data_IF_541846972865
#
_entry.id   IF_541846972865
#
_cell.length_a   1.000
_cell.length_b   1.000
_cell.length_c   1.000
_cell.angle_alpha   90.00
_cell.angle_beta   90.00
_cell.angle_gamma   90.00
#
_symmetry.space_group_name_H-M   'P 1'
#
loop_
_entity.id
_entity.type
_entity.pdbx_description
1 polymer ?
#
# COMPACT_ATOMS: atom_id res chain seq x y z
N UNK A 1 34.51 3.16 -21.05
CA UNK A 1 34.16 2.34 -22.76
C UNK A 1 32.61 2.66 -23.09
N UNK A 2 32.41 3.43 -23.76
CA UNK A 2 31.00 3.47 -24.48
C UNK A 2 30.88 2.40 -25.35
N UNK A 3 29.81 0.85 -25.10
CA UNK A 3 29.54 0.19 -25.64
C UNK A 3 28.56 1.01 -27.20
N UNK A 4 29.04 0.40 -28.52
CA UNK A 4 27.70 1.04 -29.76
C UNK A 4 26.28 1.16 -29.62
N UNK A 5 25.99 -0.47 -28.73
CA UNK A 5 24.90 -0.67 -28.44
C UNK A 5 24.49 -0.33 -27.12
N UNK A 6 24.78 0.58 -26.14
CA UNK A 6 24.55 0.83 -24.77
C UNK A 6 23.23 1.02 -24.89
N UNK A 7 22.38 2.21 -25.65
CA UNK A 7 21.13 2.23 -25.45
C UNK A 7 20.02 1.23 -25.66
N UNK A 8 20.33 0.09 -26.75
CA UNK A 8 19.42 -1.37 -26.70
C UNK A 8 19.62 -1.52 -26.03
N UNK A 9 20.98 -1.98 -25.11
CA UNK A 9 20.83 -2.89 -24.00
C UNK A 9 19.79 -2.14 -22.54
N UNK A 10 20.22 -1.17 -22.57
CA UNK A 10 18.78 -0.43 -21.54
C UNK A 10 17.62 -0.19 -22.15
N UNK A 11 17.37 -0.76 -23.18
CA UNK A 11 16.16 -0.58 -23.74
C UNK A 11 15.21 -2.01 -23.22
N UNK A 12 16.24 -2.95 -23.52
CA UNK A 12 15.88 -4.38 -23.47
C UNK A 12 15.86 -4.94 -22.02
N UNK A 13 16.67 -4.25 -20.85
CA UNK A 13 16.92 -4.62 -19.46
C UNK A 13 15.21 -3.38 -19.29
N UNK A 14 14.90 -2.35 -19.35
CA UNK A 14 13.74 -1.77 -19.05
C UNK A 14 12.25 -2.45 -19.87
N UNK A 15 12.58 -3.48 -20.73
CA UNK A 15 11.68 -4.25 -21.09
C UNK A 15 11.52 -5.40 -20.56
N UNK A 16 12.53 -5.81 -20.04
CA UNK A 16 12.62 -7.11 -19.24
C UNK A 16 11.99 -7.19 -17.93
N UNK A 17 11.81 -5.57 -17.22
CA UNK A 17 11.46 -5.60 -16.34
C UNK A 17 9.80 -4.61 -16.18
N UNK A 18 9.46 -4.09 -17.46
CA UNK A 18 8.40 -4.14 -17.70
C UNK A 18 7.51 -4.71 -17.46
N UNK A 19 8.04 -6.25 -18.08
CA UNK A 19 6.69 -7.59 -18.90
C UNK A 19 7.27 -8.61 -17.47
N UNK A 20 7.94 -8.05 -16.99
CA UNK A 20 7.97 -8.93 -15.37
C UNK A 20 7.55 -8.69 -14.02
N UNK A 21 6.49 -8.64 -13.67
CA UNK A 21 6.04 -8.46 -12.28
C UNK A 21 7.25 -8.43 -10.90
N UNK A 22 8.83 -7.87 -11.10
CA UNK A 22 9.83 -8.72 -10.14
C UNK A 22 9.72 -7.12 -9.72
N UNK A 23 10.33 -6.90 -8.24
CA UNK A 23 10.45 -5.96 -7.67
C UNK A 23 11.74 -5.14 -7.56
N UNK A 24 12.45 -4.45 -8.31
CA UNK A 24 13.38 -3.80 -8.99
C UNK A 24 13.47 -2.72 -7.41
N UNK A 25 15.34 -2.12 -7.29
CA UNK A 25 15.15 -1.14 -6.62
C UNK A 25 15.58 0.17 -7.84
N UNK A 26 14.95 1.23 -7.65
CA UNK A 26 14.95 2.19 -8.52
C UNK A 26 16.48 2.63 -8.89
N UNK A 27 17.29 2.82 -7.59
CA UNK A 27 18.68 3.05 -7.83
C UNK A 27 19.20 1.75 -8.72
N UNK A 28 19.04 0.79 -8.59
CA UNK A 28 20.28 -0.56 -9.60
C UNK A 28 19.78 0.10 -11.06
N UNK A 29 18.46 0.51 -11.08
CA UNK A 29 18.57 0.53 -12.45
C UNK A 29 18.79 1.94 -12.64
N UNK A 30 18.58 2.45 -12.29
CA UNK A 30 19.40 3.97 -12.35
C UNK A 30 20.81 4.40 -12.49
N UNK A 31 21.90 3.08 -12.19
CA UNK A 31 23.21 3.52 -12.34
C UNK A 31 23.78 2.67 -13.65
N UNK A 32 22.25 2.18 -14.08
CA UNK A 32 22.34 1.54 -15.55
C UNK A 32 22.66 3.25 -16.31
N UNK A 33 22.31 4.55 -16.19
CA UNK A 33 22.11 5.30 -17.05
C UNK A 33 23.17 6.34 -16.46
N UNK A 34 23.42 7.26 -17.57
CA UNK A 34 24.59 7.97 -17.93
C UNK A 34 23.95 9.48 -17.87
N UNK A 35 24.82 10.74 -17.32
CA UNK A 35 24.45 12.00 -17.62
C UNK A 35 23.78 12.67 -18.72
N UNK A 36 24.30 12.01 -19.97
CA UNK A 36 24.56 12.30 -21.03
C UNK A 36 23.20 11.90 -21.81
N UNK A 37 22.42 11.08 -21.36
CA UNK A 37 21.15 10.27 -21.74
C UNK A 37 20.06 10.80 -22.32
N UNK A 38 19.91 12.46 -22.04
CA UNK A 38 18.99 13.12 -22.74
C UNK A 38 17.83 12.57 -23.98
N UNK A 39 18.66 12.23 -24.65
CA UNK A 39 18.14 11.75 -26.27
C UNK A 39 16.99 10.96 -25.92
N UNK A 40 17.90 9.99 -25.20
CA UNK A 40 17.41 8.47 -24.95
C UNK A 40 16.59 8.19 -23.82
N UNK A 41 16.20 9.25 -23.13
CA UNK A 41 15.12 9.23 -21.93
C UNK A 41 13.98 9.84 -22.91
N UNK A 42 13.99 10.86 -23.45
CA UNK A 42 12.91 11.86 -24.51
C UNK A 42 12.60 10.57 -25.47
N UNK A 43 13.23 9.88 -26.34
CA UNK A 43 12.88 8.63 -27.04
C UNK A 43 12.03 7.91 -26.30
N UNK A 44 12.51 7.49 -25.04
CA UNK A 44 11.31 6.00 -24.34
C UNK A 44 10.56 6.89 -24.04
N UNK A 45 9.92 8.03 -23.51
CA UNK A 45 8.93 8.45 -23.40
C UNK A 45 8.09 8.83 -24.34
N UNK A 46 8.82 9.44 -25.69
CA UNK A 46 7.60 9.60 -26.58
C UNK A 46 7.44 7.76 -27.35
N UNK A 47 8.22 6.73 -27.40
CA UNK A 47 7.38 5.92 -27.35
C UNK A 47 6.80 4.65 -27.00
N UNK A 48 7.04 4.92 -25.06
CA UNK A 48 6.35 4.24 -24.57
C UNK A 48 5.39 5.12 -23.91
N UNK A 49 5.00 6.89 -24.34
CA UNK A 49 4.06 7.43 -23.40
C UNK A 49 3.16 6.57 -23.07
N UNK A 50 2.40 5.93 -23.83
CA UNK A 50 0.60 5.09 -23.31
C UNK A 50 1.10 3.88 -22.64
N UNK A 51 2.22 3.21 -22.30
CA UNK A 51 2.45 2.18 -21.59
C UNK A 51 2.39 2.54 -20.12
N UNK A 52 1.78 1.65 -19.05
CA UNK A 52 1.87 2.97 -17.89
C UNK A 52 2.88 2.07 -16.75
N UNK A 53 3.60 0.71 -17.42
CA UNK A 53 4.77 0.01 -16.93
C UNK A 53 5.94 0.35 -17.01
N UNK A 54 6.20 0.84 -18.61
CA UNK A 54 7.43 1.47 -18.85
C UNK A 54 7.20 2.38 -18.17
N UNK A 55 6.96 3.64 -18.23
CA UNK A 55 6.21 4.71 -17.49
C UNK A 55 6.56 4.88 -16.47
N UNK A 56 6.39 3.66 -15.04
CA UNK A 56 6.44 3.87 -14.26
C UNK A 56 8.13 4.38 -14.00
N UNK A 57 8.56 2.76 -14.64
CA UNK A 57 10.19 2.86 -15.15
C UNK A 57 11.09 3.74 -14.99
N UNK A 58 10.21 4.16 -16.47
CA UNK A 58 11.53 5.54 -16.50
C UNK A 58 11.33 6.35 -15.70
N UNK A 59 10.26 6.68 -15.17
CA UNK A 59 10.21 8.15 -13.97
C UNK A 59 10.65 7.54 -12.34
N UNK A 60 10.98 6.66 -12.50
CA UNK A 60 11.50 6.16 -11.14
C UNK A 60 13.57 6.04 -11.59
N UNK A 61 13.57 5.84 -12.72
CA UNK A 61 15.10 6.04 -13.41
C UNK A 61 15.34 7.60 -13.42
N UNK A 62 14.94 8.43 -13.93
CA UNK A 62 14.23 9.63 -13.98
C UNK A 62 14.52 10.37 -12.36
N UNK A 63 13.72 9.62 -11.30
CA UNK A 63 13.52 10.25 -10.09
C UNK A 63 15.32 10.05 -8.90
N UNK A 64 16.26 9.23 -9.55
CA UNK A 64 17.32 8.85 -9.23
C UNK A 64 18.61 9.24 -10.01
N UNK A 65 18.55 9.36 -11.06
CA UNK A 65 19.64 9.65 -11.98
C UNK A 65 20.00 10.69 -12.67
N UNK A 66 18.21 11.84 -12.60
CA UNK A 66 17.84 12.96 -13.13
C UNK A 66 16.87 13.77 -12.28
N UNK A 67 17.03 14.00 -11.09
CA UNK A 67 16.13 14.72 -10.08
C UNK A 67 15.67 16.07 -10.52
N UNK A 68 16.96 16.40 -10.91
CA UNK A 68 16.64 18.18 -11.81
C UNK A 68 15.77 18.16 -12.85
N UNK A 69 15.88 17.28 -13.73
CA UNK A 69 15.38 17.52 -14.78
C UNK A 69 13.82 16.82 -15.20
N UNK A 70 13.20 16.17 -14.13
CA UNK A 70 11.96 15.42 -13.80
C UNK A 70 11.05 16.51 -14.01
N UNK A 71 10.93 17.41 -13.78
CA UNK A 71 9.63 18.51 -14.13
C UNK A 71 9.68 18.56 -15.56
N UNK A 72 10.77 18.45 -16.61
CA UNK A 72 11.21 18.96 -17.76
C UNK A 72 10.21 17.36 -18.68
N UNK A 73 11.26 16.49 -18.06
CA UNK A 73 10.49 14.97 -18.67
C UNK A 73 8.94 14.76 -18.74
N UNK A 74 8.62 15.23 -17.13
CA UNK A 74 7.17 15.23 -16.73
C UNK A 74 6.08 15.85 -17.98
N UNK A 75 6.38 17.17 -18.29
CA UNK A 75 6.27 18.05 -19.00
C UNK A 75 6.18 17.67 -20.62
N UNK A 76 6.67 16.76 -21.00
CA UNK A 76 7.40 15.86 -22.17
C UNK A 76 6.06 14.74 -22.53
N UNK A 77 6.13 14.16 -21.52
CA UNK A 77 5.02 13.61 -21.15
C UNK A 77 3.86 13.62 -21.34
N UNK A 78 3.89 15.20 -20.79
CA UNK A 78 2.11 15.30 -20.41
C UNK A 78 1.93 15.72 -21.94
N UNK A 79 2.52 16.42 -22.54
CA UNK A 79 2.43 16.60 -24.10
C UNK A 79 1.64 16.13 -24.67
N UNK A 80 2.66 14.45 -24.92
CA UNK A 80 2.03 13.00 -25.53
C UNK A 80 0.89 12.68 -25.32
N UNK A 81 0.97 12.29 -24.07
CA UNK A 81 -0.12 11.61 -22.73
C UNK A 81 -1.23 12.40 -21.93
N UNK A 82 -2.45 12.16 -21.59
CA UNK A 82 -3.09 12.87 -21.00
C UNK A 82 -4.10 12.33 -19.97
N UNK A 83 -3.26 11.07 -20.18
CA UNK A 83 -4.28 9.62 -19.09
C UNK A 83 -3.63 10.03 -17.83
N UNK A 84 -4.72 10.31 -17.03
CA UNK A 84 -4.41 10.55 -15.27
C UNK A 84 -4.06 8.94 -14.44
N UNK A 85 -4.31 7.66 -15.13
CA UNK A 85 -4.28 6.53 -14.48
C UNK A 85 -2.50 6.96 -14.13
N UNK A 86 -1.89 7.14 -15.67
CA UNK A 86 -0.71 6.65 -15.77
C UNK A 86 0.19 7.92 -14.86
N UNK A 87 -0.37 9.23 -14.85
CA UNK A 87 0.26 9.79 -14.78
C UNK A 87 0.07 9.46 -12.78
N UNK A 88 -1.09 9.43 -11.98
CA UNK A 88 -1.08 8.93 -10.90
C UNK A 88 -0.12 7.73 -10.32
N UNK A 89 0.29 6.73 -11.11
CA UNK A 89 1.68 5.59 -10.84
C UNK A 89 2.86 6.50 -11.04
N UNK A 90 3.51 7.70 -11.33
CA UNK A 90 4.66 8.01 -11.55
C UNK A 90 5.12 8.29 -10.19
N UNK A 91 6.51 8.08 -10.43
CA UNK A 91 7.11 8.29 -9.15
C UNK A 91 7.79 9.85 -8.95
N UNK A 92 6.80 10.46 -8.77
CA UNK A 92 7.01 12.19 -9.04
C UNK A 92 7.39 13.44 -7.59
N UNK A 93 7.44 12.23 -6.66
CA UNK A 93 8.05 13.14 -5.62
C UNK A 93 8.84 11.86 -4.56
N UNK A 94 10.07 11.82 -4.40
CA UNK A 94 11.42 10.73 -3.47
C UNK A 94 10.12 10.25 -2.58
N UNK A 95 10.06 9.21 -2.48
CA UNK A 95 9.96 8.29 -1.29
C UNK A 95 10.84 8.84 -0.31
N UNK A 96 10.29 8.30 1.09
CA UNK A 96 11.45 8.73 2.47
C UNK A 96 12.60 7.70 2.42
N UNK A 97 13.83 8.42 2.93
CA UNK A 97 14.90 6.93 3.14
C UNK A 97 14.59 7.64 5.18
N UNK A 98 14.30 6.55 5.93
CA UNK A 98 14.32 7.01 7.07
C UNK A 98 15.82 6.95 8.15
N UNK A 99 16.05 8.16 8.56
CA UNK A 99 17.04 8.06 9.46
C UNK A 99 16.24 9.25 11.02
N UNK A 100 16.90 8.99 11.98
CA UNK A 100 16.05 9.70 13.25
C UNK A 100 16.08 11.16 13.21
N UNK A 101 14.67 12.14 12.70
CA UNK A 101 14.66 13.12 12.72
C UNK A 101 13.81 13.22 14.20
N UNK A 102 13.52 14.48 14.75
CA UNK A 102 12.72 14.63 15.97
C UNK A 102 11.38 15.65 15.64
N UNK A 103 11.52 15.93 14.09
CA UNK A 103 10.32 16.23 14.01
C UNK A 103 10.77 16.20 12.39
N UNK A 104 8.96 15.90 11.70
CA UNK A 104 8.61 15.61 10.49
C UNK A 104 8.56 16.81 9.34
N UNK A 105 8.61 18.06 10.25
CA UNK A 105 7.96 19.17 9.41
C UNK A 105 9.19 19.77 8.05
N UNK A 106 10.46 19.76 8.40
CA UNK A 106 11.17 20.11 7.43
C UNK A 106 11.23 18.86 6.06
N UNK A 107 10.70 18.05 6.44
CA UNK A 107 10.70 17.11 5.34
C UNK A 107 9.36 17.37 4.45
N UNK A 108 8.68 17.64 5.24
CA UNK A 108 6.97 17.36 4.78
C UNK A 108 7.05 19.28 4.06
N UNK A 109 7.45 19.95 4.47
CA UNK A 109 8.16 21.31 3.84
C UNK A 109 9.01 21.01 2.17
N UNK A 110 9.88 20.25 2.47
CA UNK A 110 10.39 20.20 1.60
C UNK A 110 9.44 19.31 0.40
N UNK A 111 8.45 18.84 0.33
CA UNK A 111 7.96 17.52 -0.10
C UNK A 111 6.42 18.49 -0.73
N UNK A 112 6.13 19.64 0.03
CA UNK A 112 5.55 20.49 -0.63
C UNK A 112 6.41 21.75 -1.72
N UNK A 113 7.81 21.84 -1.65
CA UNK A 113 8.14 22.26 -3.00
C UNK A 113 7.84 21.27 -3.86
N UNK A 114 8.51 20.17 -3.46
CA UNK A 114 8.26 18.89 -4.43
C UNK A 114 7.01 18.89 -5.36
N UNK A 115 5.98 19.05 -4.70
CA UNK A 115 4.90 18.76 -5.28
C UNK A 115 4.39 20.58 -6.16
N UNK A 116 4.82 21.32 -5.68
CA UNK A 116 4.87 22.43 -6.08
C UNK A 116 5.82 23.04 -7.65
N UNK A 117 6.01 22.30 -7.35
CA UNK A 117 7.59 22.24 -8.68
C UNK A 117 6.96 21.24 -10.00
N UNK A 118 5.70 20.11 -9.68
CA UNK A 118 5.16 19.37 -10.30
C UNK A 118 3.73 20.01 -10.84
N UNK A 119 3.36 21.10 -9.87
CA UNK A 119 1.94 21.63 -10.06
C UNK A 119 2.55 22.86 -11.46
N UNK A 120 3.48 23.39 -11.63
CA UNK A 120 4.37 24.30 -12.20
C UNK A 120 4.51 23.95 -13.57
N UNK A 121 4.55 22.22 -14.38
CA UNK A 121 4.65 21.63 -15.08
C UNK A 121 3.27 22.40 -15.98
N UNK A 122 1.82 22.20 -15.51
CA UNK A 122 0.73 22.14 -16.18
C UNK A 122 0.76 24.01 -16.45
N UNK A 123 1.39 24.43 -15.90
CA UNK A 123 1.00 26.56 -16.30
C UNK A 123 1.52 26.59 -17.80
N UNK A 124 2.21 25.53 -18.45
CA UNK A 124 2.83 25.22 -19.77
C UNK A 124 2.33 24.53 -20.99
N UNK A 125 1.36 23.83 -20.43
CA UNK A 125 0.05 22.56 -21.21
C UNK A 125 -0.55 23.06 -21.73
N UNK A 126 -1.56 22.43 -22.71
CA UNK A 126 -2.40 23.21 -23.18
C UNK A 126 -3.10 21.85 -24.03
N UNK A 127 -4.46 21.92 -23.96
CA UNK A 127 -5.61 22.57 -23.91
C UNK A 127 -5.33 22.59 -21.53
N UNK A 128 -5.73 23.34 -21.28
CA UNK A 128 -5.55 23.46 -19.68
C UNK A 128 -6.76 22.31 -19.22
N UNK A 129 -7.84 22.17 -19.78
CA UNK A 129 -8.93 21.31 -19.74
C UNK A 129 -8.75 20.19 -19.27
N UNK A 130 -7.56 19.61 -20.08
CA UNK A 130 -7.24 17.73 -20.06
C UNK A 130 -6.68 17.48 -18.64
N UNK A 131 -6.23 18.48 -18.15
CA UNK A 131 -5.26 18.00 -16.89
C UNK A 131 -5.56 18.62 -15.28
N UNK A 132 -7.17 18.97 -15.22
CA UNK A 132 -7.94 18.91 -14.25
C UNK A 132 -7.90 17.93 -13.08
N UNK A 133 -8.01 16.40 -13.36
CA UNK A 133 -7.98 15.88 -12.30
C UNK A 133 -6.03 15.52 -12.33
N UNK A 134 -5.44 15.57 -12.73
CA UNK A 134 -3.83 16.11 -12.77
C UNK A 134 -3.90 16.95 -11.49
N UNK A 135 -4.07 18.23 -11.83
CA UNK A 135 -4.09 19.66 -10.73
C UNK A 135 -4.91 19.37 -9.29
N UNK A 136 -6.02 18.53 -9.83
CA UNK A 136 -6.59 18.42 -8.66
C UNK A 136 -6.15 17.75 -7.45
N UNK A 137 -5.43 16.06 -8.00
CA UNK A 137 -4.69 15.40 -7.57
C UNK A 137 -3.31 16.24 -6.47
N UNK A 138 -2.56 16.50 -7.21
CA UNK A 138 -1.52 17.49 -6.96
C UNK A 138 -1.75 18.35 -5.60
N UNK A 139 -2.98 19.53 -5.87
CA UNK A 139 -3.20 20.08 -5.10
C UNK A 139 -3.81 19.32 -3.38
N UNK A 140 -4.61 18.29 -3.76
CA UNK A 140 -4.68 17.76 -2.75
C UNK A 140 -3.29 17.00 -1.65
N UNK A 141 -2.27 16.78 -2.83
CA UNK A 141 -1.12 16.19 -1.90
C UNK A 141 -0.46 17.70 -1.03
N UNK A 142 -0.87 18.41 -1.49
CA UNK A 142 0.04 19.73 -0.76
C UNK A 142 -0.91 20.16 0.07
N UNK A 143 -2.35 20.55 0.03
CA UNK A 143 -3.63 20.54 1.11
C UNK A 143 -3.31 19.64 2.35
N UNK A 144 -3.18 18.28 1.91
CA UNK A 144 -2.60 17.38 2.82
C UNK A 144 -1.63 17.82 3.87
N UNK A 145 -0.48 17.53 3.01
CA UNK A 145 1.33 18.02 3.90
C UNK A 145 1.04 19.23 4.65
N UNK A 146 0.26 20.41 4.06
CA UNK A 146 -0.06 21.81 5.12
C UNK A 146 -0.49 21.45 6.51
N UNK A 147 -1.53 21.00 5.74
CA UNK A 147 -2.33 20.51 7.17
C UNK A 147 -1.87 19.64 7.94
N UNK A 148 -1.11 18.64 8.10
CA UNK A 148 -0.23 17.63 8.67
C UNK A 148 0.92 18.89 9.26
N UNK A 149 1.65 19.45 8.92
CA UNK A 149 2.54 20.49 9.19
C UNK A 149 1.55 21.63 10.46
N UNK A 150 0.72 21.73 10.29
CA UNK A 150 0.03 23.25 10.87
C UNK A 150 -0.19 22.23 12.07
N UNK A 151 -0.69 20.66 11.54
CA UNK A 151 -1.16 20.10 13.06
C UNK A 151 0.47 19.66 14.11
N UNK A 152 1.78 19.27 13.23
CA UNK A 152 2.35 19.56 14.32
C UNK A 152 3.06 20.56 14.51
N UNK A 153 3.10 22.04 14.26
CA UNK A 153 3.52 23.29 14.46
C UNK A 153 2.65 23.88 15.42
N UNK A 154 1.29 23.37 15.66
CA UNK A 154 0.29 23.81 17.02
C UNK A 154 -0.61 23.13 17.38
N UNK A 155 -0.09 21.86 17.83
CA UNK A 155 -0.35 21.14 18.51
C UNK A 155 -1.17 21.68 19.71
N UNK A 156 -2.99 21.51 19.36
CA UNK A 156 -3.94 22.29 20.12
C UNK A 156 -3.71 22.37 21.25
N UNK A 157 -3.47 23.47 22.58
CA UNK A 157 -3.12 23.28 23.58
C UNK A 157 -4.61 23.34 24.30
N UNK A 158 -5.98 22.73 24.01
CA UNK A 158 -6.73 22.03 25.02
C UNK A 158 -6.46 20.50 24.22
N UNK A 159 -6.40 19.45 25.44
CA UNK A 159 -5.91 18.04 25.07
C UNK A 159 -7.05 18.07 24.30
N UNK A 160 -7.53 17.76 22.98
CA UNK A 160 -8.17 17.16 22.43
C UNK A 160 -8.40 15.88 23.15
N UNK A 161 -9.20 16.00 24.57
CA UNK A 161 -9.58 14.58 24.21
C UNK A 161 -10.83 14.51 22.99
N UNK A 162 -10.15 13.56 21.46
CA UNK A 162 -11.12 12.97 21.48
C UNK A 162 -12.07 12.24 21.90
N UNK A 163 -12.91 11.98 22.30
CA UNK A 163 -14.07 11.30 22.96
C UNK A 163 -14.03 10.40 21.43
N UNK A 164 -14.01 9.30 22.00
CA UNK A 164 -13.86 7.92 21.54
C UNK A 164 -15.17 8.28 19.99
N UNK A 165 -16.22 8.84 20.15
CA UNK A 165 -16.96 9.00 19.12
C UNK A 165 -17.22 10.13 18.31
N UNK A 166 -16.03 10.30 18.22
CA UNK A 166 -16.01 11.33 15.99
C UNK A 166 -14.60 11.06 15.49
N UNK A 167 -14.02 9.59 16.27
CA UNK A 167 -12.92 9.24 14.88
C UNK A 167 -13.83 8.68 14.07
N UNK A 168 -13.36 8.51 12.26
CA UNK A 168 -14.14 7.75 11.38
C UNK A 168 -14.22 6.34 11.52
N UNK A 169 -15.38 5.48 11.41
CA UNK A 169 -15.41 4.44 11.20
C UNK A 169 -14.42 3.57 9.81
N UNK A 170 -13.00 2.83 10.08
CA UNK A 170 -13.00 1.87 9.25
C UNK A 170 -13.63 1.55 7.81
N UNK A 171 -13.49 1.70 6.80
CA UNK A 171 -14.05 1.80 5.66
C UNK A 171 -13.15 1.20 4.23
N UNK A 172 -13.17 0.17 4.33
CA UNK A 172 -11.45 -0.25 3.45
C UNK A 172 -11.92 -0.11 1.77
N UNK A 173 -11.73 0.03 0.74
CA UNK A 173 -11.55 0.10 -0.60
C UNK A 173 -11.89 -1.36 -0.84
N UNK A 174 -12.98 -1.54 -1.14
CA UNK A 174 -12.89 -2.79 -1.58
C UNK A 174 -13.32 -2.73 -3.45
N UNK A 175 -11.60 -3.57 -4.08
CA UNK A 175 -11.52 -3.73 -5.39
C UNK A 175 -12.19 -4.40 -6.35
N UNK A 176 -12.36 -4.17 -7.67
CA UNK A 176 -13.07 -5.00 -8.32
C UNK A 176 -12.55 -6.65 -8.20
N UNK A 177 -11.23 -7.04 -7.79
CA UNK A 177 -10.97 -8.64 -7.72
C UNK A 177 -11.10 -8.87 -6.29
N UNK A 178 -11.54 -7.99 -5.43
CA UNK A 178 -11.69 -8.66 -3.87
C UNK A 178 -13.15 -9.01 -4.02
N UNK A 179 -14.28 -7.78 -4.54
CA UNK A 179 -15.75 -8.55 -4.96
C UNK A 179 -15.93 -9.15 -5.95
N UNK A 180 -14.47 -9.47 -7.14
CA UNK A 180 -15.06 -10.46 -7.86
C UNK A 180 -14.88 -11.75 -7.03
N UNK A 181 -13.93 -12.32 -6.05
CA UNK A 181 -13.49 -13.44 -5.10
C UNK A 181 -14.62 -13.29 -5.02
N UNK A 182 -15.56 -12.73 -3.63
CA UNK A 182 -16.49 -12.69 -2.99
C UNK A 182 -17.75 -13.12 -3.38
N UNK A 183 -17.82 -12.80 -5.16
CA UNK A 183 -19.12 -13.04 -5.63
C UNK A 183 -19.35 -14.71 -6.04
N UNK A 184 -17.53 -14.92 -6.35
CA UNK A 184 -17.37 -16.08 -7.04
C UNK A 184 -17.52 -17.42 -5.97
N UNK A 185 -17.47 -17.19 -4.79
CA UNK A 185 -16.94 -17.95 -3.76
C UNK A 185 -18.93 -18.08 -3.06
N UNK A 186 -19.50 -16.79 -2.92
CA UNK A 186 -20.73 -16.86 -3.01
C UNK A 186 -21.85 -17.33 -4.01
N UNK A 187 -21.24 -17.53 -5.54
CA UNK A 187 -21.96 -17.81 -6.26
C UNK A 187 -21.72 -19.62 -6.15
N UNK A 188 -20.71 -20.14 -5.88
CA UNK A 188 -20.41 -21.32 -5.80
C UNK A 188 -21.07 -22.06 -4.13
N UNK A 189 -20.98 -21.09 -3.27
CA UNK A 189 -21.24 -21.68 -2.33
C UNK A 189 -22.39 -20.35 -1.33
N UNK A 190 -24.07 -20.89 -1.68
CA UNK A 190 -24.36 -19.34 -1.85
C UNK A 190 -25.27 -19.44 0.33
N UNK A 191 -24.98 -20.87 0.73
CA UNK A 191 -25.14 -20.61 2.18
C UNK A 191 -24.28 -20.79 3.24
N UNK A 192 -22.93 -20.43 2.57
CA UNK A 192 -21.70 -20.18 3.52
C UNK A 192 -21.98 -19.10 3.55
N UNK A 193 -21.23 -18.79 4.91
CA UNK A 193 -20.90 -17.42 5.56
C UNK A 193 -19.49 -17.04 6.02
N UNK A 194 -18.41 -16.15 4.97
CA UNK A 194 -17.37 -15.96 5.19
C UNK A 194 -17.33 -14.45 5.38
N UNK A 195 -16.11 -14.19 5.67
CA UNK A 195 -15.02 -12.80 5.62
C UNK A 195 -13.76 -12.46 4.69
N UNK A 196 -14.09 -11.66 4.07
CA UNK A 196 -12.64 -11.55 3.25
C UNK A 196 -12.06 -10.09 3.75
N UNK A 197 -10.65 -10.25 3.60
CA UNK A 197 -9.68 -9.28 4.09
C UNK A 197 -8.65 -9.08 3.57
N UNK A 198 -8.17 -8.49 3.66
CA UNK A 198 -6.17 -8.32 2.49
C UNK A 198 -5.53 -7.66 3.63
N UNK A 199 -4.05 -7.79 3.39
CA UNK A 199 -2.99 -7.10 4.34
C UNK A 199 -3.00 -5.93 3.38
N UNK A 200 -3.24 -5.31 1.79
CA UNK A 200 -3.30 -3.99 1.12
C UNK A 200 -3.65 -2.92 2.12
N UNK A 201 -4.55 -3.34 3.27
CA UNK A 201 -5.28 -2.48 3.55
C UNK A 201 -4.13 -1.94 4.41
N UNK A 202 -3.49 -2.48 5.31
CA UNK A 202 -2.13 -2.35 6.15
C UNK A 202 -1.22 -1.45 5.67
N UNK A 203 -1.09 -0.90 4.39
CA UNK A 203 -0.23 -0.21 3.38
C UNK A 203 -0.05 1.43 3.90
N UNK A 204 -1.57 1.00 4.67
CA UNK A 204 -2.27 2.85 4.90
C UNK A 204 -1.37 3.66 5.73
N UNK A 205 -0.33 2.24 6.91
CA UNK A 205 -0.02 2.50 8.43
C UNK A 205 1.46 1.85 8.51
N UNK A 206 2.00 1.65 7.46
CA UNK A 206 3.41 0.65 7.77
C UNK A 206 4.49 2.19 6.97
N UNK A 207 6.01 1.75 7.65
CA UNK A 207 6.41 2.85 6.92
C UNK A 207 7.31 2.34 5.77
N UNK A 208 7.49 1.12 5.61
CA UNK A 208 8.11 0.30 4.56
C UNK A 208 6.40 -0.26 3.94
N UNK A 209 7.33 -0.58 2.80
CA UNK A 209 5.96 -1.29 1.73
C UNK A 209 5.97 -2.82 2.19
N UNK A 210 4.91 -3.28 2.28
CA UNK A 210 5.32 -4.95 1.95
C UNK A 210 5.05 -5.35 1.18
N UNK A 211 6.21 -5.88 0.26
CA UNK A 211 6.08 -6.43 -1.19
C UNK A 211 5.65 -7.96 -1.51
N UNK A 212 5.33 -8.06 -1.02
CA UNK A 212 3.96 -9.59 -0.65
C UNK A 212 2.42 -9.22 0.07
N UNK A 213 1.32 -9.61 -0.61
CA UNK A 213 0.36 -9.51 0.26
C UNK A 213 -0.60 -10.82 0.29
N UNK A 214 -0.97 -10.85 1.35
CA UNK A 214 -2.07 -12.26 1.19
C UNK A 214 -3.52 -11.15 1.75
N UNK A 215 -4.65 -12.02 0.72
CA UNK A 215 -6.33 -11.97 0.71
C UNK A 215 -6.42 -13.18 2.23
N UNK A 216 -6.97 -12.84 2.50
CA UNK A 216 -7.64 -13.49 3.41
C UNK A 216 -9.38 -14.06 3.17
N UNK A 217 -9.27 -15.28 2.77
CA UNK A 217 -10.41 -15.65 3.03
C UNK A 217 -11.14 -16.76 4.53
N UNK A 218 -11.73 -16.35 4.93
CA UNK A 218 -12.00 -16.83 6.69
C UNK A 218 -13.80 -17.29 6.71
N UNK A 219 -13.76 -18.39 7.01
CA UNK A 219 -15.29 -19.25 6.55
C UNK A 219 -15.57 -19.07 7.77
N UNK A 220 -16.92 -19.04 7.86
CA UNK A 220 -17.77 -20.08 9.09
C UNK A 220 -18.15 -21.36 8.96
N UNK A 221 -17.87 -22.15 9.82
CA UNK A 221 -18.13 -23.52 10.01
C UNK A 221 -17.17 -24.53 10.31
N UNK A 222 -16.65 -25.79 10.52
CA UNK A 222 -15.62 -26.31 10.31
C UNK A 222 -14.63 -26.33 9.40
N UNK A 223 -13.27 -27.55 9.47
CA UNK A 223 -12.51 -27.63 8.63
C UNK A 223 -12.91 -27.98 6.89
N UNK A 224 -14.07 -28.47 7.21
CA UNK A 224 -14.46 -29.38 5.80
C UNK A 224 -15.21 -28.07 4.63
N UNK A 225 -15.72 -27.24 5.22
CA UNK A 225 -16.61 -26.11 4.90
C UNK A 225 -14.98 -25.12 4.26
N UNK A 226 -14.17 -24.65 5.09
CA UNK A 226 -12.97 -24.31 4.89
C UNK A 226 -12.03 -24.83 3.58
N UNK A 227 -12.07 -26.77 3.96
CA UNK A 227 -11.42 -27.33 2.72
C UNK A 227 -11.57 -26.70 1.79
N UNK A 228 -13.14 -27.45 1.87
CA UNK A 228 -14.06 -26.82 -0.02
C UNK A 228 -13.98 -25.49 -0.33
N UNK A 229 -13.89 -24.56 0.10
CA UNK A 229 -13.70 -23.11 -0.91
C UNK A 229 -12.22 -23.39 -1.57
N UNK A 230 -10.94 -23.62 0.17
CA UNK A 230 -9.81 -23.96 -0.64
C UNK A 230 -9.41 -24.76 -2.07
N UNK A 231 -10.40 -26.05 -1.84
CA UNK A 231 -10.12 -26.95 -3.29
C UNK A 231 -10.91 -26.11 -4.52
N UNK A 232 -12.07 -25.54 -4.21
CA UNK A 232 -12.78 -24.83 -5.54
C UNK A 232 -11.83 -23.57 -5.97
N UNK A 233 -10.94 -22.35 -5.23
CA UNK A 233 -10.32 -21.45 -5.27
C UNK A 233 -9.24 -21.99 -6.34
N UNK A 234 -8.36 -23.03 -5.79
CA UNK A 234 -7.22 -24.28 -6.26
C UNK A 234 -7.43 -24.43 -7.32
N UNK A 235 -8.67 -24.74 -7.72
CA UNK A 235 -8.85 -25.10 -9.11
C UNK A 235 -8.97 -23.95 -10.36
N UNK A 236 -8.94 -22.83 -9.43
CA UNK A 236 -9.11 -21.83 -10.63
C UNK A 236 -7.77 -21.46 -10.97
N UNK A 237 -7.19 -21.08 -12.77
CA UNK A 237 -6.19 -20.66 -13.17
C UNK A 237 -5.80 -19.00 -12.84
N UNK A 238 -6.80 -18.03 -12.68
CA UNK A 238 -6.34 -16.67 -12.01
C UNK A 238 -5.80 -17.03 -10.39
N UNK A 239 -5.97 -17.92 -10.00
CA UNK A 239 -5.35 -18.09 -8.03
C UNK A 239 -4.25 -18.91 -8.36
N UNK A 240 -2.93 -18.56 -8.44
CA UNK A 240 -1.77 -19.24 -8.92
C UNK A 240 -1.59 -19.82 -7.72
N UNK A 241 -1.47 -18.99 -6.46
CA UNK A 241 -0.66 -19.13 -4.97
C UNK A 241 -2.31 -19.46 -3.86
N UNK A 242 -2.79 -20.12 -4.06
CA UNK A 242 -3.60 -20.44 -2.11
C UNK A 242 -3.11 -21.46 -2.03
N UNK A 243 -3.48 -21.67 -0.68
CA UNK A 243 -3.08 -22.04 1.04
C UNK A 243 -4.18 -22.41 1.70
N UNK A 244 -4.23 -23.66 2.95
CA UNK A 244 -5.31 -23.86 3.45
C UNK A 244 -4.55 -23.84 4.87
N UNK A 245 -5.28 -22.59 5.68
CA UNK A 245 -4.01 -22.36 7.17
C UNK A 245 -2.55 -22.85 7.18
N UNK A 246 -1.81 -22.09 6.55
CA UNK A 246 -0.64 -22.46 6.52
C UNK A 246 0.31 -22.69 7.64
N UNK A 247 1.02 -23.60 8.17
CA UNK A 247 2.12 -23.70 8.71
C UNK A 247 2.88 -23.49 8.86
N UNK A 248 3.69 -22.72 9.76
CA UNK A 248 4.90 -21.89 10.06
C UNK A 248 5.70 -22.58 9.00
N UNK A 249 5.88 -23.50 8.43
CA UNK A 249 7.17 -23.81 7.85
C UNK A 249 6.45 -23.76 6.39
N UNK A 250 5.12 -23.77 5.69
CA UNK A 250 4.82 -23.34 4.87
C UNK A 250 4.81 -22.33 4.63
N UNK A 251 4.76 -21.14 5.75
CA UNK A 251 4.98 -20.06 5.25
C UNK A 251 6.19 -19.40 5.08
N UNK A 252 7.31 -20.05 5.84
CA UNK A 252 8.09 -19.90 6.04
C UNK A 252 9.16 -20.10 4.20
N UNK A 253 8.69 -21.42 3.62
CA UNK A 253 9.25 -22.13 2.13
C UNK A 253 7.93 -21.73 1.27
N UNK A 254 6.98 -21.57 1.34
CA UNK A 254 6.00 -21.53 -0.23
C UNK A 254 5.26 -20.04 0.36
N UNK A 255 4.89 -19.16 1.21
CA UNK A 255 4.08 -18.03 0.97
C UNK A 255 4.63 -16.73 0.20
N UNK A 256 4.04 -16.37 -0.34
CA UNK A 256 4.18 -14.68 -1.20
C UNK A 256 5.53 -15.02 -2.29
N UNK A 257 5.39 -16.16 -3.11
CA UNK A 257 6.30 -16.54 -3.78
C UNK A 257 5.33 -15.68 -5.57
N UNK A 258 4.23 -15.12 -4.93
CA UNK A 258 3.38 -13.94 -5.99
C UNK A 258 3.07 -12.73 -4.81
N UNK A 259 2.17 -11.71 -5.43
CA UNK A 259 1.73 -10.63 -5.21
C UNK A 259 0.58 -10.72 -4.16
N UNK A 260 -0.34 -12.11 -5.01
CA UNK A 260 -1.69 -11.60 -3.97
C UNK A 260 -1.71 -13.52 -3.96
N UNK A 261 -1.56 -13.87 -2.74
CA UNK A 261 -1.51 -15.09 -1.69
C UNK A 261 -2.88 -15.07 -1.08
N UNK A 262 -3.37 -16.30 -1.90
CA UNK A 262 -4.87 -16.57 -1.15
C UNK A 262 -4.80 -17.38 0.30
N UNK A 263 -5.12 -17.32 1.11
CA UNK A 263 -5.27 -17.76 2.48
C UNK A 263 -6.44 -18.18 2.80
N UNK A 264 -7.39 -19.23 2.34
CA UNK A 264 -8.68 -19.71 3.12
C UNK A 264 -7.67 -20.73 4.96
N UNK A 265 -8.94 -20.21 5.61
CA UNK A 265 -9.02 -20.70 7.09
C UNK A 265 -10.54 -20.46 7.55
N UNK A 266 -10.82 -21.46 8.52
CA UNK A 266 -11.44 -21.29 9.62
C UNK A 266 -11.64 -19.84 10.02
N UNK A 267 -13.02 -19.22 10.09
CA UNK A 267 -13.21 -18.02 11.05
C UNK A 267 -13.58 -18.34 12.64
N UNK A 268 -12.62 -17.67 13.84
CA UNK A 268 -12.67 -18.02 14.80
C UNK A 268 -14.16 -17.65 15.50
N UNK A 269 -14.79 -18.28 15.93
CA UNK A 269 -16.76 -17.74 16.75
C UNK A 269 -16.70 -16.23 17.02
N UNK A 270 -15.47 -16.01 18.26
CA UNK A 270 -15.42 -14.27 18.62
C UNK A 270 -14.89 -13.12 17.30
N UNK A 271 -14.74 -13.60 16.12
CA UNK A 271 -14.22 -12.88 15.53
C UNK A 271 -15.04 -11.11 14.52
N UNK A 272 -14.09 -10.50 15.24
CA UNK A 272 -14.66 -8.73 14.93
C UNK A 272 -15.06 -9.10 13.36
N UNK A 273 -16.48 -9.00 12.91
CA UNK A 273 -16.64 -8.77 11.47
C UNK A 273 -18.00 -7.87 11.08
N UNK A 274 -17.29 -7.08 10.47
CA UNK A 274 -18.29 -5.88 9.49
C UNK A 274 -18.86 -6.65 8.68
N UNK A 275 -20.21 -6.65 8.81
CA UNK A 275 -21.30 -7.38 8.24
C UNK A 275 -22.12 -6.39 7.25
N UNK A 276 -21.54 -5.99 6.06
CA UNK A 276 -22.21 -5.03 5.18
C UNK A 276 -22.83 -5.95 3.82
N UNK A 277 -22.79 -5.56 2.98
CA UNK A 277 -23.10 -6.35 1.32
C UNK A 277 -21.46 -7.35 1.29
N UNK A 278 -20.77 -6.96 1.31
CA UNK A 278 -19.35 -7.78 1.51
C UNK A 278 -19.16 -8.04 2.80
N UNK A 279 -19.42 -9.06 3.80
CA UNK A 279 -18.51 -9.07 4.85
C UNK A 279 -17.09 -9.10 5.18
N UNK A 280 -16.39 -8.42 5.86
CA UNK A 280 -14.90 -8.10 6.01
C UNK A 280 -14.08 -7.86 7.38
N UNK A 281 -12.98 -8.11 7.49
CA UNK A 281 -12.40 -8.05 8.43
C UNK A 281 -12.52 -6.54 9.33
N UNK A 282 -12.76 -6.78 10.81
CA UNK A 282 -12.99 -5.18 11.54
C UNK A 282 -11.36 -4.50 11.49
N UNK A 283 -10.82 -3.20 11.99
CA UNK A 283 -9.75 -3.43 12.30
C UNK A 283 -9.22 -3.99 13.53
N UNK A 284 -10.20 -3.80 14.56
CA UNK A 284 -9.93 -4.63 15.75
C UNK A 284 -9.21 -6.43 15.33
N UNK A 285 -9.94 -7.18 14.55
CA UNK A 285 -9.82 -8.11 14.20
C UNK A 285 -8.45 -8.06 13.74
N UNK A 286 -8.00 -7.21 12.62
CA UNK A 286 -6.87 -7.49 12.20
C UNK A 286 -5.99 -6.70 13.05
N UNK A 287 -5.98 -5.66 13.63
CA UNK A 287 -4.95 -5.30 14.70
C UNK A 287 -4.53 -6.99 15.53
N UNK A 288 -5.48 -7.51 16.26
CA UNK A 288 -5.41 -8.61 16.69
C UNK A 288 -4.80 -9.36 16.33
N UNK A 289 -5.24 -9.74 14.60
CA UNK A 289 -4.19 -11.09 14.12
C UNK A 289 -3.15 -10.52 14.01
N UNK A 290 -2.51 -9.46 13.12
CA UNK A 290 -1.24 -9.17 12.83
C UNK A 290 -0.09 -9.13 14.66
N UNK A 291 -0.66 -8.76 15.61
CA UNK A 291 -0.14 -8.81 16.65
C UNK A 291 -0.10 -10.69 17.15
N UNK A 292 -1.16 -11.64 17.08
CA UNK A 292 -1.24 -12.61 17.57
C UNK A 292 -0.75 -13.81 16.39
N UNK A 293 0.01 -13.35 15.31
CA UNK A 293 0.02 -14.32 14.21
C UNK A 293 1.56 -13.77 13.50
N UNK A 294 2.39 -13.51 14.39
CA UNK A 294 3.77 -13.08 13.66
C UNK A 294 4.39 -13.67 12.56
N UNK A 295 4.36 -14.80 13.01
CA UNK A 295 4.93 -15.72 11.41
C UNK A 295 3.91 -15.70 10.18
N UNK A 296 2.93 -15.32 10.07
CA UNK A 296 1.97 -15.14 9.42
C UNK A 296 2.30 -13.75 8.95
N UNK A 297 2.14 -12.85 9.80
CA UNK A 297 2.04 -11.55 9.46
C UNK A 297 3.56 -11.02 9.56
N UNK A 298 5.01 -12.05 9.31
CA UNK A 298 6.25 -11.15 9.76
C UNK A 298 6.52 -10.13 9.44
N UNK A 299 6.03 -9.29 8.52
CA UNK A 299 6.50 -8.08 7.41
C UNK A 299 6.00 -7.05 7.92
N UNK A 300 5.37 -7.16 9.01
CA UNK A 300 4.34 -6.08 9.86
C UNK A 300 4.52 -6.13 11.58
N UNK A 301 5.62 -7.11 11.98
CA UNK A 301 6.37 -7.15 13.08
C UNK A 301 7.13 -6.12 13.94
N UNK A 302 7.83 -5.89 14.62
CA UNK A 302 9.21 -5.07 15.38
C UNK A 302 8.07 -3.53 15.70
N UNK A 303 9.27 -2.91 14.55
CA UNK A 303 8.55 -1.27 14.33
C UNK A 303 7.24 -0.88 13.48
N UNK A 304 6.88 -1.76 12.57
CA UNK A 304 5.69 -1.82 11.78
C UNK A 304 4.75 -1.92 12.40
N UNK A 305 4.83 -3.21 13.58
CA UNK A 305 3.57 -3.50 13.90
C UNK A 305 2.90 -1.94 14.80
N UNK A 306 4.44 -1.09 15.94
CA UNK A 306 3.91 -0.41 16.43
C UNK A 306 3.66 0.94 15.75
N UNK A 307 3.96 1.21 14.87
CA UNK A 307 3.47 2.29 13.43
C UNK A 307 2.19 2.06 13.27
N UNK A 308 1.52 0.46 12.67
CA UNK A 308 0.34 0.53 12.51
C UNK A 308 -0.73 0.72 13.89
N UNK A 309 -0.25 0.14 14.60
CA UNK A 309 -0.94 0.44 16.16
C UNK A 309 -1.10 2.32 16.40
N UNK A 310 0.07 2.78 16.20
CA UNK A 310 -0.02 4.68 16.55
C UNK A 310 -0.95 4.84 15.25
N UNK A 311 -0.93 4.55 14.34
CA UNK A 311 -1.33 5.39 13.38
C UNK A 311 -2.77 5.05 13.42
N UNK A 312 -3.47 3.59 13.44
CA UNK A 312 -4.60 3.09 13.74
C UNK A 312 -5.34 3.81 14.30
N UNK A 313 -4.61 3.56 15.76
CA UNK A 313 -5.52 4.35 17.06
C UNK A 313 -5.61 5.86 17.39
N UNK A 314 -4.82 6.30 16.20
CA UNK A 314 -4.78 7.92 16.26
C UNK A 314 -5.97 8.41 15.18
N UNK A 315 -6.25 7.84 14.56
CA UNK A 315 -6.89 7.99 13.07
C UNK A 315 -8.62 7.62 13.10
N UNK A 316 -8.41 6.42 13.87
CA UNK A 316 -10.03 5.78 13.57
C UNK A 316 -10.60 5.06 15.29
N UNK A 317 -11.55 5.21 15.05
CA UNK A 317 -12.73 4.45 15.76
C UNK A 317 -12.52 3.23 16.40
N UNK A 318 -11.86 2.71 17.69
CA UNK A 318 -11.60 1.53 17.74
C UNK A 318 -12.55 0.80 18.88
N UNK A 319 -12.75 -0.14 19.12
CA UNK A 319 -13.17 -0.77 20.54
C UNK A 319 -11.97 -1.59 20.93
N UNK A 320 -11.22 -1.28 21.94
CA UNK A 320 -10.16 -1.80 22.89
C UNK A 320 -10.75 -3.12 23.47
N UNK A 321 -11.95 -3.37 23.89
CA UNK A 321 -12.47 -4.17 24.60
C UNK A 321 -12.80 -5.08 23.98
N UNK A 322 -13.36 -5.01 22.94
CA UNK A 322 -13.33 -6.06 21.38
C UNK A 322 -11.93 -6.49 21.14
N UNK A 323 -11.11 -5.86 21.01
CA UNK A 323 -9.54 -6.42 21.19
C UNK A 323 -9.26 -7.56 22.17
N UNK A 324 -9.39 -7.06 23.08
CA UNK A 324 -8.78 -7.69 23.89
C UNK A 324 -9.96 -9.30 24.19
N UNK A 325 -11.16 -9.11 23.81
CA UNK A 325 -12.11 -10.11 24.18
C UNK A 325 -11.34 -11.36 23.09
N UNK A 326 -11.30 -10.64 21.64
CA UNK A 326 -11.08 -11.46 20.37
C UNK A 326 -9.52 -12.16 20.90
N UNK A 327 -8.71 -11.39 21.33
CA UNK A 327 -7.27 -11.99 21.63
C UNK A 327 -7.12 -13.26 22.68
N UNK A 328 -8.76 -13.22 23.68
CA UNK A 328 -8.55 -14.20 24.47
C UNK A 328 -8.66 -16.18 23.66
N UNK A 329 -8.96 -15.65 22.16
CA UNK A 329 -9.13 -17.38 21.63
C UNK A 329 -7.54 -17.33 20.94
N UNK A 330 -6.87 -16.69 20.94
CA UNK A 330 -5.45 -16.65 21.49
C UNK A 330 -4.54 -16.67 22.35
N UNK A 331 -5.16 -16.58 23.37
CA UNK A 331 -4.52 -17.00 24.93
C UNK A 331 -3.84 -15.86 24.82
N UNK A 332 -3.69 -14.56 24.34
CA UNK A 332 -3.32 -13.21 24.37
C UNK A 332 -3.95 -12.21 24.96
N UNK A 333 -4.72 -12.33 25.27
CA UNK A 333 -5.72 -10.88 25.99
C UNK A 333 -4.82 -9.80 27.17
N UNK A 334 -3.50 -10.46 27.80
CA UNK A 334 -2.77 -9.40 28.87
C UNK A 334 -1.94 -9.07 27.82
N UNK A 335 -0.85 -9.81 26.42
CA UNK A 335 -0.01 -9.32 26.00
C UNK A 335 -0.93 -7.96 25.36
N UNK A 336 -1.87 -8.50 24.69
CA UNK A 336 -2.77 -7.47 23.78
C UNK A 336 -2.57 -5.76 24.29
N UNK A 337 -3.50 -6.48 25.57
CA UNK A 337 -3.99 -5.27 26.54
C UNK A 337 -2.38 -4.42 26.89
N UNK A 338 -1.60 -4.98 27.35
CA UNK A 338 -0.30 -4.76 27.80
C UNK A 338 0.10 -3.52 26.72
N UNK A 339 0.68 -4.04 25.40
CA UNK A 339 0.35 -3.62 24.21
C UNK A 339 -0.10 -2.21 23.75
N UNK A 340 -1.78 -2.04 23.60
CA UNK A 340 -2.38 -1.15 23.69
C UNK A 340 -2.18 -0.45 24.68
N UNK A 341 -1.70 -0.48 25.75
CA UNK A 341 -1.15 0.42 26.77
C UNK A 341 0.06 1.29 26.54
N UNK A 342 0.84 0.44 26.10
CA UNK A 342 2.24 1.16 25.53
C UNK A 342 2.39 1.55 24.35
N UNK A 343 1.27 1.60 23.42
CA UNK A 343 0.72 2.02 22.30
C UNK A 343 0.27 3.68 22.70
N UNK A 344 -0.78 3.85 23.89
CA UNK A 344 -1.36 5.33 24.08
C UNK A 344 -0.11 5.83 25.12
N UNK A 345 0.74 5.53 25.48
CA UNK A 345 1.76 6.14 25.99
C UNK A 345 2.95 6.97 24.99
N UNK A 346 2.87 5.89 23.99
CA UNK A 346 3.94 6.48 22.90
C UNK A 346 3.16 7.72 21.96
N UNK A 347 1.99 7.36 21.88
CA UNK A 347 1.07 8.63 21.08
C UNK A 347 0.40 9.63 22.04
N UNK A 348 0.79 9.31 23.62
CA UNK A 348 0.77 11.26 24.46
C UNK A 348 2.44 11.42 24.50
N UNK A 349 2.68 10.86 24.10
CA UNK A 349 4.79 11.21 24.32
C UNK A 349 4.95 11.96 22.99
N UNK A 350 4.32 11.29 22.05
CA UNK A 350 4.89 12.35 20.59
C UNK A 350 3.68 13.73 20.41
#
# INVERSE_FOLDING_TARGET
MHLENYDQIILQVLKFFAEKYWPYWPEDLAVLFSPNQEAFINELITDYASDPKMMRLVFDVIGHAFPERKSDYLRQLLKINHDFEIFRQLNLVKAKFFGSIESLIPWKEQRIQDWKAIEEVFAGLRPSTKFFKHRDFVKKQIDWLKRDIEEEKHPNTRPKVIRADTLPEFTPILTPELKHLYRQIKEQFPFLDFAIWTTRWLNHWVEHLAGKFYTLVEVEGDHEEAHAVFSFLKSKEEYPEVFLDPDAKEIENYLGYTQDTLIVRNLREDAPIVRHLIPIASLEKILVNIFCEPILFAMYQEEELENIYVNVFTNYQLDEQKMIQYAESYNQANEIQQFIYQTHKLINTK
#
